data_IF_847449763794
#
_entry.id   IF_847449763794
#
_cell.length_a   1.000
_cell.length_b   1.000
_cell.length_c   1.000
_cell.angle_alpha   90.00
_cell.angle_beta   90.00
_cell.angle_gamma   90.00
#
_symmetry.space_group_name_H-M   'P 1'
#
loop_
_entity.id
_entity.type
_entity.pdbx_description
1 polymer ?
#
# COMPACT_ATOMS: atom_id res chain seq x y z
N UNK A 1 8.49 23.21 1.94
CA UNK A 1 7.77 22.58 2.20
C UNK A 1 8.46 21.68 3.43
N UNK A 2 7.74 21.74 4.46
CA UNK A 2 8.89 21.08 5.34
C UNK A 2 8.80 19.45 4.90
N UNK A 3 10.57 19.12 4.66
CA UNK A 3 10.30 17.81 4.47
C UNK A 3 10.59 16.86 6.07
N UNK A 4 9.10 16.18 5.80
CA UNK A 4 8.57 14.97 6.62
C UNK A 4 9.30 13.82 6.53
N UNK A 5 10.05 13.96 8.08
CA UNK A 5 11.24 12.97 8.62
C UNK A 5 10.50 11.07 8.02
N UNK A 6 11.30 10.39 7.05
CA UNK A 6 10.51 9.21 6.75
C UNK A 6 11.13 8.11 7.87
N UNK A 7 9.76 8.05 8.65
CA UNK A 7 9.68 6.89 9.29
C UNK A 7 10.22 5.24 9.30
N UNK A 8 11.52 4.56 9.92
CA UNK A 8 11.47 3.74 9.70
C UNK A 8 10.51 2.69 9.85
N UNK A 9 10.38 1.73 8.99
CA UNK A 9 9.56 0.07 9.23
C UNK A 9 9.58 -0.50 10.18
N UNK A 10 8.43 -1.33 10.65
CA UNK A 10 8.44 -1.91 12.16
C UNK A 10 9.50 -3.20 12.13
N UNK A 11 9.77 -3.64 11.54
CA UNK A 11 10.99 -4.84 11.22
C UNK A 11 12.16 -4.20 11.10
N UNK A 12 12.51 -3.01 10.34
CA UNK A 12 13.52 -2.23 10.61
C UNK A 12 13.90 -1.55 12.21
N UNK A 13 12.80 -1.32 12.47
CA UNK A 13 13.07 -0.91 14.18
C UNK A 13 13.41 -2.38 15.00
N UNK A 14 12.66 -3.42 14.83
CA UNK A 14 12.80 -4.27 15.34
C UNK A 14 14.51 -5.17 15.16
N UNK A 15 15.24 -4.81 13.95
CA UNK A 15 16.17 -5.66 13.52
C UNK A 15 17.17 -4.71 14.17
N UNK A 16 17.43 -2.95 14.51
CA UNK A 16 18.35 -2.18 15.20
C UNK A 16 18.01 -2.50 16.20
N UNK A 17 16.80 -2.61 16.98
CA UNK A 17 16.53 -3.23 18.74
C UNK A 17 17.12 -4.81 18.69
N UNK A 18 17.41 -5.50 17.75
CA UNK A 18 18.28 -7.05 17.83
C UNK A 18 19.50 -6.76 17.15
N UNK A 19 20.38 -5.77 16.74
CA UNK A 19 21.50 -5.62 16.48
C UNK A 19 22.31 -4.73 17.59
N UNK A 20 21.38 -4.10 18.47
CA UNK A 20 21.81 -3.47 19.53
C UNK A 20 21.96 -4.34 20.71
N UNK A 21 20.80 -5.33 20.94
CA UNK A 21 20.85 -6.56 22.35
C UNK A 21 22.21 -7.31 21.48
N UNK A 22 22.11 -7.53 20.40
CA UNK A 22 23.48 -8.91 20.18
C UNK A 22 24.61 -7.88 20.12
N UNK A 23 24.87 -6.71 20.32
CA UNK A 23 26.05 -6.14 20.27
C UNK A 23 26.66 -5.89 21.75
N UNK A 24 25.72 -5.90 22.53
CA UNK A 24 25.87 -5.73 23.83
C UNK A 24 26.21 -6.75 24.25
N UNK A 25 25.47 -8.36 24.24
CA UNK A 25 26.05 -9.57 24.24
C UNK A 25 27.06 -9.93 24.10
N UNK A 26 27.41 -9.57 22.71
CA UNK A 26 28.83 -9.41 22.34
C UNK A 26 30.00 -9.37 22.83
N UNK A 27 29.43 -8.15 23.08
CA UNK A 27 30.14 -6.90 24.60
C UNK A 27 30.76 -7.86 25.40
N UNK A 28 29.38 -8.28 26.23
CA UNK A 28 29.79 -8.89 27.32
C UNK A 28 30.59 -9.98 27.53
N UNK A 29 30.23 -11.10 26.65
CA UNK A 29 31.19 -12.15 26.81
C UNK A 29 32.53 -12.34 26.23
N UNK A 30 32.81 -11.16 25.40
CA UNK A 30 34.12 -10.81 25.18
C UNK A 30 34.81 -10.20 25.99
N UNK A 31 34.39 -9.44 27.39
CA UNK A 31 35.11 -9.12 28.65
C UNK A 31 34.71 -10.24 29.64
N UNK A 32 34.25 -11.44 29.99
CA UNK A 32 34.19 -12.27 30.80
C UNK A 32 34.98 -13.36 29.94
N UNK A 33 35.48 -13.40 29.04
CA UNK A 33 36.14 -14.15 28.22
C UNK A 33 37.68 -14.00 28.58
N UNK A 34 37.92 -12.42 28.58
CA UNK A 34 39.04 -11.61 28.82
C UNK A 34 39.20 -12.06 30.57
N UNK A 35 38.32 -11.57 30.83
CA UNK A 35 38.67 -11.99 32.70
C UNK A 35 39.07 -13.07 33.26
N UNK A 36 38.37 -14.29 32.47
CA UNK A 36 38.31 -15.86 32.99
C UNK A 36 40.19 -15.61 32.88
N UNK A 37 40.45 -15.66 30.72
CA UNK A 37 41.60 -15.93 30.59
C UNK A 37 42.93 -14.95 31.09
N UNK A 38 42.45 -14.28 31.78
CA UNK A 38 43.85 -13.08 32.17
C UNK A 38 44.31 -13.75 33.38
N UNK A 39 43.92 -14.74 34.39
CA UNK A 39 45.16 -15.18 34.93
C UNK A 39 45.52 -16.66 34.27
N UNK A 40 45.08 -16.56 33.44
CA UNK A 40 45.97 -18.36 32.72
C UNK A 40 47.18 -17.81 31.22
N UNK A 41 47.05 -16.21 31.18
CA UNK A 41 48.25 -15.68 30.27
C UNK A 41 49.52 -15.84 30.66
N UNK A 42 49.45 -16.65 32.02
CA UNK A 42 51.19 -16.90 32.53
C UNK A 42 51.36 -18.05 32.59
N UNK A 43 50.52 -19.18 31.83
CA UNK A 43 50.49 -20.56 31.40
C UNK A 43 51.63 -20.82 30.81
N UNK A 44 52.58 -22.08 31.28
CA UNK A 44 53.68 -22.50 30.35
C UNK A 44 53.48 -23.30 28.82
N UNK A 45 51.93 -23.86 28.77
CA UNK A 45 51.58 -24.27 27.87
C UNK A 45 51.68 -23.18 26.91
N UNK A 46 51.54 -22.00 26.37
CA UNK A 46 51.55 -20.91 25.33
C UNK A 46 53.00 -20.77 25.18
N UNK A 47 54.24 -21.23 25.85
CA UNK A 47 55.34 -20.89 25.46
C UNK A 47 56.36 -19.86 26.36
N UNK A 48 55.60 -19.32 27.33
CA UNK A 48 55.89 -18.02 28.37
C UNK A 48 56.13 -17.02 27.87
N UNK A 49 55.45 -16.75 26.83
CA UNK A 49 55.49 -15.29 26.45
C UNK A 49 53.87 -14.51 26.26
N UNK A 50 53.41 -13.61 27.58
CA UNK A 50 52.15 -13.18 27.58
C UNK A 50 51.89 -12.40 26.36
N UNK A 51 52.43 -12.19 25.55
CA UNK A 51 51.90 -11.63 23.89
C UNK A 51 51.70 -12.62 22.90
N UNK A 52 51.63 -13.93 23.20
CA UNK A 52 51.25 -15.03 22.64
C UNK A 52 50.08 -15.37 23.29
N UNK A 53 49.86 -15.37 24.67
CA UNK A 53 48.39 -15.70 25.20
C UNK A 53 47.59 -14.88 24.52
N UNK A 54 48.08 -13.31 24.63
CA UNK A 54 47.28 -12.06 24.20
C UNK A 54 46.00 -12.61 22.90
N UNK A 55 47.60 -13.04 22.13
CA UNK A 55 46.83 -12.44 20.12
C UNK A 55 46.07 -14.22 20.15
N UNK A 56 46.00 -15.14 21.01
CA UNK A 56 45.57 -16.39 20.83
C UNK A 56 43.81 -16.25 21.54
N UNK A 57 43.70 -15.48 22.83
CA UNK A 57 42.89 -14.76 23.17
C UNK A 57 41.99 -14.14 22.46
N UNK A 58 42.53 -13.36 22.29
CA UNK A 58 42.00 -11.97 21.29
C UNK A 58 41.57 -12.43 19.71
N UNK A 59 42.35 -13.59 19.61
CA UNK A 59 41.76 -14.58 17.81
C UNK A 59 40.05 -15.09 18.39
N UNK A 60 40.52 -15.93 19.24
CA UNK A 60 39.01 -16.20 20.03
C UNK A 60 38.21 -15.28 19.88
N UNK A 61 38.13 -14.43 20.86
CA UNK A 61 37.30 -13.53 20.85
C UNK A 61 36.54 -12.33 19.64
N UNK A 62 37.73 -12.38 18.58
CA UNK A 62 37.26 -11.72 17.40
C UNK A 62 36.15 -13.29 16.37
N UNK A 63 36.95 -14.51 16.52
CA UNK A 63 36.31 -15.34 15.88
C UNK A 63 34.98 -15.77 16.36
N UNK A 64 34.40 -15.66 17.84
CA UNK A 64 33.42 -15.58 18.05
C UNK A 64 32.16 -14.55 18.19
N UNK A 65 32.39 -12.79 17.90
CA UNK A 65 31.91 -11.89 17.55
C UNK A 65 31.48 -11.78 16.28
N UNK A 66 32.32 -12.77 14.98
CA UNK A 66 32.26 -13.23 14.15
C UNK A 66 31.32 -14.05 13.85
N UNK A 67 31.33 -15.18 14.27
CA UNK A 67 30.10 -16.46 14.57
C UNK A 67 28.46 -16.14 15.23
N UNK A 68 28.79 -15.24 15.81
CA UNK A 68 27.05 -14.20 16.17
C UNK A 68 26.84 -13.53 15.29
N UNK A 69 27.17 -12.60 14.23
CA UNK A 69 26.51 -11.63 13.59
C UNK A 69 26.03 -12.26 12.47
N UNK A 70 24.90 -12.19 12.69
CA UNK A 70 23.96 -12.88 11.22
C UNK A 70 24.25 -12.01 9.99
N UNK A 71 24.99 -12.43 9.57
CA UNK A 71 25.82 -11.45 8.26
C UNK A 71 24.90 -12.07 6.72
N UNK A 72 24.16 -12.69 6.74
CA UNK A 72 23.12 -13.29 6.08
C UNK A 72 21.81 -12.75 5.91
N UNK A 73 21.55 -12.55 7.11
CA UNK A 73 20.22 -12.16 7.51
C UNK A 73 19.55 -10.83 6.51
N UNK A 74 20.29 -9.88 6.41
CA UNK A 74 19.75 -8.65 5.45
C UNK A 74 19.61 -8.98 4.09
N UNK A 75 20.63 -10.22 3.56
CA UNK A 75 20.39 -10.90 2.08
C UNK A 75 18.96 -11.74 2.25
N UNK A 76 18.29 -12.23 3.16
CA UNK A 76 17.32 -13.00 3.49
C UNK A 76 15.93 -12.09 3.04
N UNK A 77 16.58 -11.29 4.16
CA UNK A 77 15.27 -10.03 3.86
C UNK A 77 14.53 -9.26 2.38
N UNK A 78 15.90 -8.63 2.15
CA UNK A 78 16.06 -8.03 0.65
C UNK A 78 15.34 -9.03 -0.49
N UNK A 79 16.11 -10.57 -0.21
CA UNK A 79 15.44 -11.62 -1.52
C UNK A 79 13.84 -11.55 -1.01
N UNK A 80 13.64 -11.84 0.14
CA UNK A 80 12.26 -12.29 0.55
C UNK A 80 10.85 -10.69 0.29
N UNK A 81 11.29 -9.73 0.04
CA UNK A 81 11.12 -8.63 -0.27
C UNK A 81 10.63 -8.32 -1.41
N UNK A 82 11.62 -8.46 -1.55
CA UNK A 82 11.98 -8.84 -3.56
C UNK A 82 10.96 -9.49 -4.21
N UNK A 83 10.80 -10.80 -3.69
CA UNK A 83 10.01 -11.70 -4.09
C UNK A 83 8.42 -11.27 -4.15
N UNK A 84 8.49 -11.10 -2.82
CA UNK A 84 7.12 -10.43 -2.18
C UNK A 84 6.41 -9.43 -3.93
N UNK A 85 7.23 -8.11 -3.83
CA UNK A 85 7.43 -6.94 -4.32
C UNK A 85 6.57 -7.60 -6.15
N UNK A 86 7.54 -8.99 -6.57
CA UNK A 86 7.16 -9.42 -7.85
C UNK A 86 5.82 -9.91 -8.05
N UNK A 87 5.39 -10.34 -6.64
CA UNK A 87 4.02 -11.47 -6.52
C UNK A 87 2.96 -10.02 -6.51
N UNK A 88 3.42 -9.34 -6.04
CA UNK A 88 2.10 -7.93 -5.96
C UNK A 88 2.01 -7.14 -7.05
N UNK A 89 3.51 -7.34 -8.21
CA UNK A 89 3.25 -6.74 -9.53
C UNK A 89 2.13 -6.98 -9.88
N UNK A 90 1.94 -8.21 -10.00
CA UNK A 90 0.97 -9.57 -10.93
C UNK A 90 -0.16 -9.27 -10.53
N UNK A 91 -0.18 -8.61 -9.70
CA UNK A 91 -1.85 -8.19 -9.03
C UNK A 91 -2.06 -6.83 -8.88
N UNK A 92 -1.39 -6.34 -9.99
CA UNK A 92 -1.68 -4.36 -10.33
C UNK A 92 -1.35 -3.83 -9.17
N UNK A 93 -0.43 -4.29 -8.22
CA UNK A 93 0.70 -3.13 -6.94
C UNK A 93 2.09 -3.04 -7.26
N UNK A 94 2.27 -1.86 -7.65
CA UNK A 94 3.58 -1.35 -8.01
C UNK A 94 3.89 -0.73 -6.62
N UNK A 95 4.77 -1.26 -6.49
CA UNK A 95 5.49 -1.13 -4.62
C UNK A 95 6.80 -0.52 -5.68
N UNK A 96 6.75 0.98 -5.38
CA UNK A 96 8.08 1.68 -5.14
C UNK A 96 9.22 1.50 -4.24
N UNK A 97 9.19 0.89 -2.65
CA UNK A 97 9.80 0.94 -1.92
C UNK A 97 9.72 -0.40 -1.12
N UNK A 98 10.89 -1.69 -1.13
CA UNK A 98 10.91 -2.42 -0.51
C UNK A 98 10.19 -3.04 0.73
N UNK A 99 10.76 -2.12 1.74
CA UNK A 99 10.43 -2.14 3.23
C UNK A 99 8.55 -1.75 3.27
N UNK A 100 8.61 -1.19 2.24
CA UNK A 100 6.70 -1.44 2.53
C UNK A 100 6.07 -2.05 2.01
N UNK A 101 6.55 -3.02 1.65
CA UNK A 101 5.57 -4.49 1.28
C UNK A 101 5.40 -4.83 2.88
N UNK A 102 6.22 -4.43 3.36
CA UNK A 102 5.81 -5.10 5.42
C UNK A 102 5.37 -4.07 5.88
N UNK A 103 5.33 -3.19 5.97
CA UNK A 103 4.19 -1.80 6.61
C UNK A 103 2.72 -2.23 6.10
N UNK A 104 2.92 -2.49 4.86
CA UNK A 104 1.49 -2.58 3.95
C UNK A 104 0.52 -3.87 4.93
N UNK A 105 1.25 -5.02 5.21
CA UNK A 105 0.92 -6.14 6.07
C UNK A 105 0.07 -5.86 7.37
N UNK A 106 0.79 -4.38 8.23
CA UNK A 106 0.32 -4.01 9.51
C UNK A 106 -0.68 -2.55 9.46
N UNK A 107 -1.22 -2.28 8.00
CA UNK A 107 -2.20 -1.50 8.15
C UNK A 107 -3.13 -1.88 8.78
N UNK A 108 -3.54 -0.36 9.67
CA UNK A 108 -4.60 -0.61 10.39
C UNK A 108 -5.86 0.40 9.87
N UNK A 109 -5.34 1.23 9.24
CA UNK A 109 -6.68 2.16 8.66
C UNK A 109 -6.33 2.29 7.31
N UNK A 110 -7.17 2.18 6.18
CA UNK A 110 -6.98 2.61 4.61
C UNK A 110 -7.96 4.01 4.47
N UNK A 111 -6.90 5.22 4.20
CA UNK A 111 -8.02 6.21 3.81
C UNK A 111 -7.97 6.37 2.14
N UNK A 112 -8.79 5.76 1.35
CA UNK A 112 -9.35 5.99 0.04
C UNK A 112 -10.00 6.89 -0.34
N UNK A 113 -9.56 7.80 -1.51
CA UNK A 113 -10.55 8.63 -2.58
C UNK A 113 -11.46 7.49 -2.74
N UNK A 114 -12.56 8.70 -3.04
CA UNK A 114 -13.95 7.95 -3.81
C UNK A 114 -13.81 8.12 -5.39
N UNK A 115 -13.35 9.39 -5.97
CA UNK A 115 -13.46 9.35 -7.07
C UNK A 115 -12.43 8.64 -7.81
N UNK A 116 -12.68 7.81 -8.70
CA UNK A 116 -11.14 7.51 -9.65
C UNK A 116 -10.77 6.41 -8.64
N UNK A 117 -11.06 6.05 -6.99
CA UNK A 117 -10.25 4.50 -6.74
C UNK A 117 -11.63 3.69 -6.03
N UNK A 118 -12.79 4.27 -5.12
CA UNK A 118 -13.65 3.35 -4.89
C UNK A 118 -14.98 3.34 -6.07
N UNK A 119 -15.36 4.62 -7.15
CA UNK A 119 -16.06 4.57 -8.00
C UNK A 119 -15.21 4.65 -9.33
N UNK A 120 -15.53 3.76 -10.61
CA UNK A 120 -15.48 4.00 -11.74
C UNK A 120 -15.30 5.02 -12.54
N UNK A 121 -15.46 6.15 -11.95
CA UNK A 121 -15.75 7.52 -12.31
C UNK A 121 -16.22 7.86 -13.21
N UNK A 122 -16.97 6.82 -14.09
CA UNK A 122 -18.11 6.51 -15.12
C UNK A 122 -19.42 7.36 -14.54
N UNK A 123 -19.91 8.70 -14.82
CA UNK A 123 -21.19 9.44 -14.36
C UNK A 123 -22.58 8.50 -15.14
N UNK A 124 -22.96 7.90 -15.28
CA UNK A 124 -24.66 7.98 -15.40
C UNK A 124 -25.80 8.23 -15.25
N UNK A 125 -26.54 8.81 -15.72
CA UNK A 125 -27.84 9.50 -15.43
C UNK A 125 -29.12 7.89 -14.82
N UNK A 126 -28.92 7.32 -14.08
CA UNK A 126 -30.03 6.15 -13.97
C UNK A 126 -31.15 7.18 -13.75
N UNK A 127 -31.80 7.99 -12.96
CA UNK A 127 -33.46 8.76 -12.80
C UNK A 127 -33.38 9.62 -13.58
N UNK A 128 -34.96 10.18 -13.89
CA UNK A 128 -34.76 11.55 -13.86
C UNK A 128 -36.53 11.68 -13.57
N UNK A 129 -36.98 13.26 -13.64
CA UNK A 129 -38.49 13.00 -13.63
C UNK A 129 -38.84 14.40 -14.20
N UNK A 130 -39.61 14.46 -14.27
CA UNK A 130 -40.76 15.47 -14.77
C UNK A 130 -42.01 15.98 -14.32
N UNK A 131 -42.75 17.13 -14.19
CA UNK A 131 -43.82 17.67 -13.60
C UNK A 131 -44.71 17.22 -14.90
N UNK A 132 -45.70 15.87 -14.00
CA UNK A 132 -46.95 15.21 -15.05
C UNK A 132 -48.37 16.56 -14.91
N UNK A 133 -48.44 16.50 -13.39
CA UNK A 133 -49.98 17.40 -13.38
C UNK A 133 -49.36 18.53 -12.28
N UNK A 134 -50.29 19.32 -12.14
CA UNK A 134 -50.07 20.37 -11.11
C UNK A 134 -51.69 20.41 -11.08
N UNK A 135 -52.42 20.69 -10.00
CA UNK A 135 -53.55 20.94 -9.77
C UNK A 135 -53.71 20.97 -8.15
N UNK A 136 -53.68 22.70 -7.88
CA UNK A 136 -54.04 23.10 -6.94
C UNK A 136 -53.00 23.36 -5.82
N UNK A 137 -52.95 22.74 -5.01
CA UNK A 137 -51.65 22.01 -4.07
C UNK A 137 -51.08 20.74 -3.88
N UNK A 138 -51.59 19.93 -4.99
CA UNK A 138 -51.25 19.03 -5.75
C UNK A 138 -49.96 19.01 -6.92
N UNK A 139 -49.19 18.04 -6.81
CA UNK A 139 -48.08 18.20 -7.65
C UNK A 139 -47.54 16.62 -8.08
N UNK A 140 -48.22 16.15 -9.45
CA UNK A 140 -47.81 14.85 -9.87
C UNK A 140 -46.36 14.59 -10.60
N UNK A 141 -45.52 13.77 -10.02
CA UNK A 141 -43.98 14.07 -10.93
C UNK A 141 -44.46 12.35 -11.53
N UNK A 142 -43.71 12.69 -13.21
CA UNK A 142 -43.64 11.47 -13.84
C UNK A 142 -41.86 11.02 -13.88
N UNK A 143 -41.53 10.02 -12.88
CA UNK A 143 -40.39 9.26 -13.34
C UNK A 143 -39.89 8.19 -14.15
N UNK A 144 -38.92 8.46 -14.22
CA UNK A 144 -38.29 7.46 -15.15
C UNK A 144 -36.83 7.14 -15.07
N UNK A 145 -36.57 5.67 -15.64
CA UNK A 145 -35.48 5.05 -15.12
C UNK A 145 -34.89 5.09 -16.51
N UNK A 146 -33.21 4.72 -16.34
CA UNK A 146 -32.31 4.68 -17.66
C UNK A 146 -31.46 3.89 -17.55
N UNK A 147 -31.40 3.10 -18.85
CA UNK A 147 -30.72 1.90 -18.24
C UNK A 147 -29.07 2.13 -19.22
N UNK A 148 -28.29 1.97 -18.94
CA UNK A 148 -26.46 1.97 -18.88
C UNK A 148 -25.96 2.57 -17.87
N UNK A 149 -24.78 1.97 -17.74
CA UNK A 149 -23.79 2.46 -17.01
C UNK A 149 -22.49 3.49 -17.46
N UNK A 150 -22.39 3.23 -19.07
CA UNK A 150 -21.18 3.58 -19.39
C UNK A 150 -21.84 4.70 -20.49
N UNK A 151 -20.56 5.48 -20.44
CA UNK A 151 -20.98 6.72 -22.10
C UNK A 151 -21.23 6.44 -22.82
N UNK A 152 -21.55 4.94 -23.08
CA UNK A 152 -21.66 4.45 -24.70
C UNK A 152 -23.24 5.08 -24.41
N UNK A 153 -23.83 5.34 -26.01
CA UNK A 153 -25.62 5.72 -26.36
C UNK A 153 -26.18 4.49 -26.30
N UNK A 154 -25.96 3.68 -25.71
CA UNK A 154 -26.78 2.12 -25.56
C UNK A 154 -27.57 2.46 -24.54
N UNK A 155 -29.00 2.61 -24.70
CA UNK A 155 -29.48 2.42 -22.98
C UNK A 155 -30.59 2.72 -23.49
N UNK A 156 -31.91 2.32 -23.13
CA UNK A 156 -33.62 2.20 -23.08
C UNK A 156 -34.13 3.05 -21.92
N UNK A 157 -35.14 3.86 -21.95
CA UNK A 157 -35.40 4.94 -20.89
C UNK A 157 -36.88 4.30 -20.29
N UNK A 158 -37.53 3.85 -19.28
CA UNK A 158 -38.20 3.23 -18.63
C UNK A 158 -39.37 4.41 -17.80
N UNK A 159 -40.99 3.93 -17.57
CA UNK A 159 -41.45 4.58 -16.85
C UNK A 159 -42.31 3.48 -16.29
N UNK A 160 -42.26 3.40 -15.22
CA UNK A 160 -43.25 2.29 -14.87
C UNK A 160 -42.87 0.54 -14.43
N UNK A 161 -41.21 0.37 -14.67
CA UNK A 161 -40.54 -1.07 -16.16
C UNK A 161 -41.56 -0.99 -17.12
N UNK A 162 -42.04 -0.05 -17.40
CA UNK A 162 -42.40 -0.21 -19.10
C UNK A 162 -41.17 0.61 -20.20
N UNK A 163 -41.21 -0.02 -21.01
CA UNK A 163 -40.38 1.18 -22.00
C UNK A 163 -41.06 2.10 -22.59
N UNK A 164 -40.81 3.00 -22.91
CA UNK A 164 -41.44 4.11 -23.30
C UNK A 164 -40.20 5.20 -24.39
N UNK A 165 -41.38 5.84 -25.31
CA UNK A 165 -40.84 6.82 -26.24
C UNK A 165 -40.45 8.19 -25.69
N UNK A 166 -39.57 8.30 -25.16
CA UNK A 166 -39.10 9.49 -24.71
C UNK A 166 -39.95 10.65 -25.64
N UNK A 167 -39.77 10.80 -26.93
CA UNK A 167 -40.50 11.77 -27.67
C UNK A 167 -42.22 11.75 -27.54
N UNK A 168 -42.67 11.02 -27.05
CA UNK A 168 -44.34 11.17 -26.70
C UNK A 168 -44.33 12.23 -25.25
N UNK A 169 -43.46 12.48 -24.35
CA UNK A 169 -43.61 13.40 -23.67
C UNK A 169 -42.82 14.67 -23.96
N UNK A 170 -43.53 16.11 -24.01
CA UNK A 170 -42.78 16.84 -24.53
C UNK A 170 -42.20 17.53 -23.41
N UNK A 171 -42.41 17.32 -22.52
CA UNK A 171 -41.39 18.14 -21.16
C UNK A 171 -39.72 17.25 -21.36
N UNK A 172 -39.82 15.98 -21.69
CA UNK A 172 -38.57 15.08 -22.05
C UNK A 172 -37.53 15.59 -22.99
N UNK A 173 -38.53 16.08 -24.44
CA UNK A 173 -37.90 16.72 -25.38
C UNK A 173 -37.40 17.77 -24.82
N UNK A 174 -37.86 18.76 -24.19
CA UNK A 174 -36.87 20.27 -23.75
C UNK A 174 -35.93 19.92 -22.49
N UNK A 175 -36.29 18.67 -21.75
CA UNK A 175 -35.29 18.45 -21.09
C UNK A 175 -33.67 18.02 -21.66
N UNK A 176 -34.11 17.08 -22.81
CA UNK A 176 -32.92 17.05 -23.50
C UNK A 176 -32.65 17.79 -23.85
N UNK A 177 -32.77 18.90 -24.48
CA UNK A 177 -32.89 19.65 -25.30
C UNK A 177 -31.66 21.15 -24.55
N UNK A 178 -32.22 21.26 -22.89
CA UNK A 178 -31.43 21.68 -21.78
C UNK A 178 -30.41 20.83 -21.99
N UNK A 179 -30.06 19.52 -21.69
CA UNK A 179 -29.19 18.69 -21.41
C UNK A 179 -28.35 18.58 -22.37
N UNK A 180 -28.67 19.38 -23.80
CA UNK A 180 -27.79 19.48 -24.79
C UNK A 180 -27.37 20.14 -25.10
N UNK A 181 -27.85 21.65 -24.93
CA UNK A 181 -27.26 22.86 -25.05
C UNK A 181 -26.57 23.51 -23.79
N UNK A 182 -26.92 23.18 -23.01
CA UNK A 182 -26.33 23.67 -21.32
C UNK A 182 -25.07 22.36 -20.95
N UNK A 183 -24.22 22.32 -22.08
CA UNK A 183 -23.08 21.52 -21.64
C UNK A 183 -21.86 21.81 -22.58
N UNK A 184 -21.04 21.89 -21.97
CA UNK A 184 -19.86 22.03 -22.79
C UNK A 184 -18.90 21.02 -22.70
N UNK A 185 -19.53 19.67 -22.49
CA UNK A 185 -18.96 18.64 -22.95
C UNK A 185 -19.26 17.96 -24.22
N UNK A 186 -18.93 16.84 -24.63
CA UNK A 186 -18.70 15.95 -26.08
C UNK A 186 -18.83 14.29 -26.01
N UNK A 187 -19.22 13.30 -26.49
CA UNK A 187 -19.08 11.61 -26.45
C UNK A 187 -17.87 11.84 -27.90
N UNK A 188 -16.94 11.39 -27.69
CA UNK A 188 -15.92 10.85 -28.64
C UNK A 188 -15.73 9.68 -28.80
N UNK A 189 -15.99 8.66 -30.41
CA UNK A 189 -15.63 7.30 -30.73
C UNK A 189 -14.47 7.25 -30.53
N UNK A 190 -13.86 6.30 -29.72
CA UNK A 190 -12.00 5.81 -29.56
C UNK A 190 -11.93 4.20 -30.19
N UNK A 191 -11.61 4.08 -31.14
CA UNK A 191 -11.16 2.48 -30.96
C UNK A 191 -9.51 1.89 -30.78
N UNK A 192 -9.56 2.88 -29.48
CA UNK A 192 -8.39 1.80 -29.07
C UNK A 192 -8.61 1.12 -27.94
#
# INVERSE_FOLDING_TARGET
MAATEQEKTPLQKKLDEFGEQLSKVISLICIAVWIINIGHFSDPVHGGSWIRGAVYYFKIAVALAVAAIPEGLPAVITTCLALGTRRMAKKNAIVRSLPSVETLGCTSVICSDKTGTLTTNQMSVSRMFVINKVEGDSCDLSEFTITGSTYEPKGEVYQDDKLVKTSQFDALVELATICALCNDSSLDFNEV
#
